data_IF_547761629634
#
_entry.id   IF_547761629634
#
_cell.length_a   1.000
_cell.length_b   1.000
_cell.length_c   1.000
_cell.angle_alpha   90.00
_cell.angle_beta   90.00
_cell.angle_gamma   90.00
#
_symmetry.space_group_name_H-M   'P 1'
#
loop_
_entity.id
_entity.type
_entity.pdbx_description
1 polymer ?
#
# COMPACT_ATOMS: atom_id res chain seq x y z
N UNK A 1 17.49 -13.79 -53.82
CA UNK A 1 16.77 -13.92 -52.67
C UNK A 1 16.14 -12.27 -52.16
N UNK A 2 14.96 -12.72 -51.69
CA UNK A 2 13.92 -11.64 -52.38
C UNK A 2 13.79 -10.68 -51.40
N UNK A 3 14.06 -9.38 -51.23
CA UNK A 3 14.34 -8.33 -50.23
C UNK A 3 12.51 -8.12 -49.51
N UNK A 4 11.69 -9.00 -50.20
CA UNK A 4 10.56 -8.79 -49.53
C UNK A 4 10.11 -9.56 -48.36
N UNK A 5 10.48 -11.29 -48.94
CA UNK A 5 11.03 -12.02 -47.08
C UNK A 5 11.40 -11.90 -46.14
N UNK A 6 12.95 -11.17 -46.05
CA UNK A 6 13.19 -10.41 -45.03
C UNK A 6 12.09 -9.53 -44.76
N UNK A 7 11.56 -8.12 -44.85
CA UNK A 7 10.38 -7.41 -44.26
C UNK A 7 9.82 -7.91 -43.84
N UNK A 8 8.75 -9.31 -44.07
CA UNK A 8 8.01 -10.15 -43.44
C UNK A 8 8.18 -11.09 -42.49
N UNK A 9 9.80 -11.69 -42.17
CA UNK A 9 9.54 -12.12 -41.45
C UNK A 9 10.45 -11.05 -40.03
N UNK A 10 10.59 -10.01 -40.66
CA UNK A 10 11.22 -8.95 -39.27
C UNK A 10 10.01 -8.14 -38.86
N UNK A 11 8.87 -8.17 -39.25
CA UNK A 11 7.62 -7.35 -38.78
C UNK A 11 6.79 -8.33 -38.14
N UNK A 12 6.81 -10.00 -38.81
CA UNK A 12 6.34 -10.87 -37.91
C UNK A 12 6.85 -11.09 -36.70
N UNK A 13 8.42 -11.38 -36.27
CA UNK A 13 8.76 -10.86 -35.38
C UNK A 13 9.05 -9.96 -34.48
N UNK A 14 8.94 -8.66 -34.89
CA UNK A 14 8.24 -7.72 -34.17
C UNK A 14 6.66 -7.65 -33.52
N UNK A 15 5.77 -8.31 -34.55
CA UNK A 15 4.42 -7.96 -33.90
C UNK A 15 4.72 -9.47 -33.01
N UNK A 16 5.23 -10.82 -33.11
CA UNK A 16 5.74 -11.29 -31.85
C UNK A 16 5.79 -10.56 -30.65
N UNK A 17 7.11 -10.05 -30.78
CA UNK A 17 7.72 -9.24 -29.42
C UNK A 17 7.20 -8.35 -28.72
N UNK A 18 5.81 -7.44 -30.10
CA UNK A 18 5.29 -6.54 -29.21
C UNK A 18 3.71 -7.52 -28.41
N UNK A 19 3.50 -8.33 -28.85
CA UNK A 19 2.21 -9.11 -28.56
C UNK A 19 2.83 -9.75 -27.53
N UNK A 20 4.11 -9.74 -27.28
CA UNK A 20 4.27 -10.82 -26.35
C UNK A 20 4.66 -9.50 -24.81
N UNK A 21 5.23 -8.93 -25.63
CA UNK A 21 5.62 -7.30 -24.62
C UNK A 21 4.43 -7.24 -24.20
N UNK A 22 3.28 -6.95 -24.74
CA UNK A 22 1.45 -6.58 -23.89
C UNK A 22 1.26 -7.28 -23.28
N UNK A 23 1.14 -8.64 -23.68
CA UNK A 23 0.53 -9.85 -22.46
C UNK A 23 1.86 -10.21 -21.28
N UNK A 24 3.12 -9.87 -21.16
CA UNK A 24 4.15 -9.89 -20.36
C UNK A 24 3.85 -8.52 -19.20
N UNK A 25 3.45 -7.61 -20.27
CA UNK A 25 2.82 -6.03 -19.20
C UNK A 25 1.54 -6.18 -18.99
N UNK A 26 0.61 -6.94 -19.07
CA UNK A 26 -0.81 -7.14 -18.32
C UNK A 26 -0.57 -8.56 -17.48
N UNK A 27 0.20 -8.93 -17.73
CA UNK A 27 0.20 -10.53 -16.70
C UNK A 27 0.79 -9.74 -15.59
N UNK A 28 1.79 -8.86 -15.72
CA UNK A 28 3.02 -8.48 -14.62
C UNK A 28 2.15 -6.97 -13.84
N UNK A 29 1.37 -6.27 -14.56
CA UNK A 29 0.25 -5.34 -14.01
C UNK A 29 -0.81 -5.87 -12.78
N UNK A 30 -1.12 -7.31 -13.03
CA UNK A 30 -1.87 -7.60 -11.77
C UNK A 30 -1.41 -8.05 -10.53
N UNK A 31 -0.11 -7.84 -11.09
CA UNK A 31 0.74 -8.48 -9.57
C UNK A 31 2.38 -7.38 -8.99
N UNK A 32 2.09 -6.09 -9.89
CA UNK A 32 3.23 -5.42 -9.33
C UNK A 32 3.00 -4.31 -8.48
N UNK A 33 1.75 -3.67 -8.60
CA UNK A 33 1.34 -2.34 -8.25
C UNK A 33 1.47 -1.47 -9.21
N UNK A 34 1.48 -2.02 -10.48
CA UNK A 34 1.12 -0.48 -11.65
C UNK A 34 0.13 -0.77 -11.75
N UNK A 35 -0.82 0.84 -11.95
CA UNK A 35 -1.99 0.89 -12.46
C UNK A 35 -2.16 0.49 -13.84
N UNK A 36 -3.39 -0.38 -13.74
CA UNK A 36 -3.55 -0.90 -14.96
C UNK A 36 -4.63 -0.56 -15.54
N UNK A 37 -4.77 0.04 -16.82
CA UNK A 37 -5.73 1.05 -17.47
C UNK A 37 -5.95 0.40 -18.45
N UNK A 38 -5.69 -0.78 -18.35
CA UNK A 38 -5.63 -1.83 -19.72
C UNK A 38 -6.17 -3.30 -19.49
N UNK A 39 -6.78 -3.37 -17.68
CA UNK A 39 -7.64 -4.21 -17.21
C UNK A 39 -9.18 -4.57 -17.83
N UNK A 40 -9.29 -6.02 -17.49
CA UNK A 40 -10.53 -6.64 -18.11
C UNK A 40 -11.47 -5.68 -17.33
N UNK A 41 -11.76 -4.07 -17.51
CA UNK A 41 -13.32 -3.68 -16.58
C UNK A 41 -13.77 -3.82 -17.09
N UNK A 42 -14.72 -4.23 -16.27
CA UNK A 42 -16.52 -4.40 -16.84
C UNK A 42 -17.36 -3.01 -17.24
N UNK A 43 -16.95 -2.10 -16.63
CA UNK A 43 -17.53 -1.16 -16.43
C UNK A 43 -17.04 -0.12 -17.36
N UNK A 44 -15.66 -0.08 -17.89
CA UNK A 44 -15.17 0.44 -19.09
C UNK A 44 -15.55 0.16 -20.25
N UNK A 45 -15.90 -1.24 -20.61
CA UNK A 45 -16.79 -1.87 -22.00
C UNK A 45 -18.40 -1.41 -21.57
N UNK A 46 -19.00 -1.17 -20.60
CA UNK A 46 -20.16 -0.42 -20.85
C UNK A 46 -20.58 0.97 -21.98
N UNK A 47 -21.24 1.03 -22.49
CA UNK A 47 -21.54 2.44 -23.26
C UNK A 47 -21.73 3.25 -22.50
N UNK A 48 -21.62 3.41 -21.47
CA UNK A 48 -21.62 4.58 -20.30
C UNK A 48 -19.61 4.70 -20.34
N UNK A 49 -19.02 3.53 -20.11
CA UNK A 49 -17.58 3.33 -19.53
C UNK A 49 -17.04 4.26 -20.94
N UNK A 50 -17.48 3.45 -21.91
CA UNK A 50 -17.29 4.41 -23.55
C UNK A 50 -16.95 5.78 -24.10
N UNK A 51 -18.10 6.23 -23.72
CA UNK A 51 -18.82 7.48 -23.75
C UNK A 51 -17.72 8.36 -22.83
N UNK A 52 -17.36 8.17 -21.31
CA UNK A 52 -16.81 8.74 -20.90
C UNK A 52 -15.31 8.60 -21.56
N UNK A 53 -14.75 7.39 -22.22
CA UNK A 53 -13.41 7.58 -22.54
C UNK A 53 -13.45 8.23 -23.36
N UNK A 54 -14.31 8.27 -24.54
CA UNK A 54 -14.59 8.73 -25.84
C UNK A 54 -14.66 10.61 -25.56
N UNK A 55 -15.11 10.88 -24.44
CA UNK A 55 -15.03 12.38 -24.55
C UNK A 55 -14.20 12.83 -23.52
N UNK A 56 -13.60 12.32 -22.36
CA UNK A 56 -12.68 12.44 -21.79
C UNK A 56 -11.31 11.93 -21.80
N UNK A 57 -10.89 11.20 -22.17
CA UNK A 57 -10.00 10.23 -22.16
C UNK A 57 -9.83 9.39 -20.82
N UNK A 58 -11.02 9.27 -19.76
CA UNK A 58 -10.74 8.62 -18.42
C UNK A 58 -11.22 7.66 -18.56
N UNK A 59 -11.03 6.31 -17.67
CA UNK A 59 -11.18 5.20 -17.68
C UNK A 59 -11.73 5.15 -16.29
N UNK A 60 -13.43 3.98 -16.40
CA UNK A 60 -14.03 4.01 -15.20
C UNK A 60 -13.67 2.58 -15.01
N UNK A 61 -13.17 2.03 -13.63
CA UNK A 61 -13.04 0.48 -13.40
C UNK A 61 -12.87 0.39 -12.10
N UNK A 62 -13.59 -0.65 -11.23
CA UNK A 62 -13.74 -1.12 -10.02
C UNK A 62 -13.05 -2.32 -9.83
N UNK A 63 -12.53 -2.50 -8.70
CA UNK A 63 -12.34 -3.54 -8.14
C UNK A 63 -13.04 -4.31 -6.56
N UNK A 64 -13.57 -5.46 -6.41
CA UNK A 64 -14.42 -5.89 -4.96
C UNK A 64 -13.39 -6.62 -4.84
N UNK A 65 -13.41 -6.81 -2.56
CA UNK A 65 -12.20 -7.72 -2.32
C UNK A 65 -13.17 -8.63 -1.20
N UNK A 66 -13.33 -9.85 -0.91
CA UNK A 66 -14.38 -10.51 0.00
C UNK A 66 -13.74 -11.69 0.09
N UNK A 67 -13.00 -11.93 1.91
CA UNK A 67 -12.27 -13.22 1.75
C UNK A 67 -13.08 -14.07 3.27
N UNK A 68 -12.45 -14.81 3.41
CA UNK A 68 -12.36 -15.60 4.73
C UNK A 68 -11.23 -16.14 5.32
N UNK A 69 -11.22 -15.85 6.65
CA UNK A 69 -9.69 -16.37 7.50
C UNK A 69 -9.87 -16.84 8.93
N UNK A 70 -9.04 -17.82 9.33
CA UNK A 70 -9.49 -18.59 10.56
C UNK A 70 -8.04 -18.56 11.24
N UNK A 71 -8.09 -18.10 12.29
CA UNK A 71 -6.38 -18.68 12.51
C UNK A 71 -6.80 -19.66 14.01
N UNK A 72 -5.48 -20.25 14.63
CA UNK A 72 -5.43 -21.14 15.80
C UNK A 72 -5.67 -20.83 17.01
N UNK A 73 -5.16 -19.46 17.18
CA UNK A 73 -5.14 -18.01 18.67
C UNK A 73 -6.78 -18.24 19.07
N UNK A 74 -6.82 -18.56 20.57
CA UNK A 74 -7.60 -18.04 21.19
C UNK A 74 -7.46 -16.96 22.27
N UNK A 75 -8.96 -16.21 22.24
CA UNK A 75 -8.53 -15.30 23.62
C UNK A 75 -8.76 -15.60 25.14
N UNK A 76 -7.94 -15.10 25.90
CA UNK A 76 -8.22 -15.38 27.49
C UNK A 76 -9.80 -15.70 28.06
N UNK A 77 -10.54 -14.68 27.62
CA UNK A 77 -12.01 -14.22 28.24
C UNK A 77 -12.78 -15.50 28.02
N UNK A 78 -12.59 -15.98 26.58
CA UNK A 78 -14.18 -16.73 26.33
C UNK A 78 -13.50 -18.10 25.20
N UNK A 79 -12.71 -18.64 25.22
CA UNK A 79 -12.40 -19.60 23.98
C UNK A 79 -12.62 -19.11 23.01
N UNK A 80 -13.16 -18.53 22.45
CA UNK A 80 -13.44 -18.07 21.31
C UNK A 80 -12.32 -17.91 20.48
N UNK A 81 -12.21 -18.43 19.02
CA UNK A 81 -10.91 -17.76 18.51
C UNK A 81 -10.81 -16.06 17.90
N UNK A 82 -9.47 -15.81 18.22
CA UNK A 82 -9.42 -14.41 18.26
C UNK A 82 -9.50 -13.94 16.77
N UNK A 83 -9.38 -13.07 16.48
CA UNK A 83 -8.99 -11.98 15.35
C UNK A 83 -7.41 -12.33 15.20
N UNK A 84 -7.45 -12.62 13.97
CA UNK A 84 -5.53 -12.11 13.59
C UNK A 84 -5.23 -10.56 14.33
N UNK A 85 -4.63 -10.40 15.70
CA UNK A 85 -4.38 -9.68 16.01
C UNK A 85 -3.05 -8.67 15.41
N UNK A 86 -2.80 -9.50 13.78
CA UNK A 86 -1.99 -8.54 13.07
C UNK A 86 -1.98 -7.68 12.35
N UNK A 87 -2.30 -6.57 12.31
CA UNK A 87 -2.50 -5.33 11.89
C UNK A 87 -2.39 -5.59 10.30
N UNK A 88 -1.36 -6.82 9.77
CA UNK A 88 -0.72 -7.12 8.88
C UNK A 88 -1.78 -8.40 7.60
N UNK A 89 -2.71 -9.08 8.75
CA UNK A 89 -3.52 -10.10 8.17
C UNK A 89 -4.73 -9.32 7.67
N UNK A 90 -5.42 -10.72 7.52
CA UNK A 90 -7.48 -10.05 7.98
C UNK A 90 -7.35 -10.28 9.20
N UNK A 91 -8.20 -8.67 9.24
CA UNK A 91 -8.63 -8.55 10.50
C UNK A 91 -9.74 -9.19 11.84
N UNK A 92 -10.31 -10.01 11.10
CA UNK A 92 -11.30 -10.70 11.45
C UNK A 92 -11.69 -12.19 11.08
N UNK A 93 -11.80 -13.00 12.04
CA UNK A 93 -12.21 -14.82 11.70
C UNK A 93 -13.42 -14.94 11.35
N UNK A 94 -13.31 -15.34 9.99
CA UNK A 94 -14.62 -15.51 9.04
C UNK A 94 -14.84 -14.95 8.17
N UNK A 95 -16.14 -14.90 7.46
CA UNK A 95 -15.89 -13.74 6.50
C UNK A 95 -15.86 -12.61 6.69
N UNK A 96 -15.40 -11.78 5.39
CA UNK A 96 -15.23 -10.31 5.57
C UNK A 96 -15.31 -9.48 4.17
N UNK A 97 -15.94 -8.92 3.98
CA UNK A 97 -16.19 -7.29 3.02
C UNK A 97 -15.03 -6.74 3.36
N UNK A 98 -13.90 -7.06 2.53
CA UNK A 98 -12.71 -6.32 2.69
C UNK A 98 -12.80 -4.76 2.08
N UNK A 99 -13.15 -4.83 0.80
CA UNK A 99 -14.16 -3.67 0.41
C UNK A 99 -13.57 -3.47 -0.88
N UNK A 100 -14.80 -2.47 -1.67
CA UNK A 100 -14.84 -1.66 -2.93
C UNK A 100 -14.25 -0.84 -3.41
N UNK A 101 -13.39 -0.43 -4.24
CA UNK A 101 -13.42 0.54 -5.06
C UNK A 101 -13.86 1.12 -6.54
N UNK A 102 -14.37 2.25 -6.77
CA UNK A 102 -14.90 2.87 -7.90
C UNK A 102 -13.87 3.66 -8.23
N UNK A 103 -13.02 3.67 -9.48
CA UNK A 103 -12.07 4.58 -10.06
C UNK A 103 -12.41 5.26 -11.23
N UNK A 104 -12.09 6.54 -11.30
CA UNK A 104 -12.29 7.12 -12.69
C UNK A 104 -10.34 7.37 -12.64
N UNK A 105 -9.70 7.28 -13.63
CA UNK A 105 -8.77 7.39 -13.85
C UNK A 105 -8.59 7.90 -15.50
N UNK A 106 -7.39 9.15 -15.62
CA UNK A 106 -7.20 9.19 -16.64
C UNK A 106 -5.58 9.95 -16.49
N UNK A 107 -4.33 8.81 -17.07
CA UNK A 107 -2.92 8.87 -17.10
C UNK A 107 -2.88 10.12 -17.86
N UNK A 108 -1.64 11.08 -17.55
CA UNK A 108 -1.32 12.23 -18.78
C UNK A 108 -0.16 11.37 -19.37
N UNK A 109 -0.40 11.79 -21.07
CA UNK A 109 0.64 11.21 -21.92
C UNK A 109 2.31 11.37 -21.63
N UNK A 110 2.80 10.34 -21.11
CA UNK A 110 4.42 10.37 -20.60
C UNK A 110 4.74 9.48 -20.87
N UNK A 111 6.19 9.18 -21.01
CA UNK A 111 7.13 8.18 -20.71
C UNK A 111 7.40 7.58 -19.64
N UNK A 112 6.08 7.54 -18.46
CA UNK A 112 6.40 6.64 -17.05
C UNK A 112 5.21 7.36 -16.54
N UNK A 113 4.89 6.58 -15.72
CA UNK A 113 3.60 6.58 -14.68
C UNK A 113 3.78 7.49 -13.29
N UNK A 114 3.80 8.76 -12.94
CA UNK A 114 4.00 9.52 -12.17
C UNK A 114 3.50 8.59 -10.82
N UNK A 115 4.68 9.46 -9.92
CA UNK A 115 4.38 8.07 -8.70
C UNK A 115 4.91 6.68 -8.72
N UNK A 116 4.62 5.98 -9.98
CA UNK A 116 4.75 4.42 -10.25
C UNK A 116 5.96 3.78 -10.75
N UNK A 117 6.11 4.41 -11.69
CA UNK A 117 7.16 3.48 -12.87
C UNK A 117 7.54 4.45 -13.41
N UNK A 118 9.02 4.31 -14.28
CA UNK A 118 9.60 4.71 -15.82
C UNK A 118 9.22 4.07 -16.89
N UNK A 119 8.78 4.26 -17.93
CA UNK A 119 7.80 2.91 -18.71
C UNK A 119 8.92 3.07 -20.18
N UNK A 120 9.62 2.45 -21.23
CA UNK A 120 10.23 2.51 -21.93
C UNK A 120 9.52 3.17 -22.98
N UNK A 121 10.34 3.10 -24.37
CA UNK A 121 9.67 3.78 -25.06
C UNK A 121 9.92 5.24 -25.53
N UNK A 122 9.78 6.37 -26.37
CA UNK A 122 10.23 8.01 -26.49
C UNK A 122 9.33 8.67 -26.04
N UNK A 123 9.87 10.12 -25.37
CA UNK A 123 9.43 10.95 -24.59
C UNK A 123 8.26 11.55 -25.87
N UNK A 124 7.13 12.00 -24.39
CA UNK A 124 6.36 12.48 -25.10
C UNK A 124 7.07 13.96 -25.78
N UNK A 125 6.49 14.99 -26.59
CA UNK A 125 6.41 16.08 -27.24
C UNK A 125 5.54 16.89 -26.23
N UNK A 126 4.54 16.61 -26.25
CA UNK A 126 3.30 17.06 -25.87
C UNK A 126 3.01 17.26 -24.34
N UNK A 127 2.29 18.70 -24.30
CA UNK A 127 1.98 18.78 -22.95
C UNK A 127 0.14 17.80 -22.58
N UNK A 128 0.10 17.14 -21.60
CA UNK A 128 -0.98 16.57 -21.38
C UNK A 128 -1.23 16.53 -19.65
N UNK A 129 -2.50 16.32 -19.71
CA UNK A 129 -2.90 15.78 -18.13
C UNK A 129 -3.58 15.00 -17.71
N UNK A 130 -3.80 14.87 -16.41
CA UNK A 130 -4.42 13.73 -16.36
C UNK A 130 -5.70 13.66 -14.69
N UNK A 131 -5.77 13.00 -14.30
CA UNK A 131 -6.48 13.09 -12.64
C UNK A 131 -7.33 11.82 -12.21
N UNK A 132 -7.35 11.26 -11.48
CA UNK A 132 -7.61 10.31 -10.56
C UNK A 132 -8.74 10.78 -9.42
N UNK A 133 -10.14 9.88 -9.67
CA UNK A 133 -10.95 9.78 -8.14
C UNK A 133 -11.24 8.36 -7.75
N UNK A 134 -11.12 8.00 -6.59
CA UNK A 134 -11.80 6.70 -6.08
C UNK A 134 -12.57 6.61 -5.06
N UNK A 135 -13.79 6.36 -5.11
CA UNK A 135 -14.35 5.81 -3.88
C UNK A 135 -14.05 4.68 -3.12
N UNK A 136 -13.84 4.28 -2.07
CA UNK A 136 -13.36 3.04 -1.39
C UNK A 136 -14.56 2.86 -0.32
N UNK A 137 -15.02 1.81 -0.45
CA UNK A 137 -16.01 1.57 0.84
C UNK A 137 -15.59 0.14 1.58
N UNK A 138 -15.52 -0.74 2.48
CA UNK A 138 -15.62 -1.77 3.18
C UNK A 138 -14.36 -1.30 4.15
N UNK A 139 -14.08 -2.22 4.82
CA UNK A 139 -13.30 -2.75 5.73
C UNK A 139 -12.23 -2.11 5.95
N UNK A 140 -11.72 -2.44 4.94
CA UNK A 140 -10.11 -1.43 4.71
C UNK A 140 -10.17 -0.44 4.05
N UNK A 141 -11.36 0.53 3.99
CA UNK A 141 -11.31 1.65 4.12
C UNK A 141 -11.12 2.70 5.14
N UNK A 142 -11.23 1.86 6.74
CA UNK A 142 -10.48 2.68 7.40
C UNK A 142 -9.21 2.62 7.26
N UNK A 143 -8.19 2.26 6.66
CA UNK A 143 -6.55 2.04 6.21
C UNK A 143 -6.68 3.55 5.68
N UNK A 144 -7.47 3.60 4.87
CA UNK A 144 -7.49 5.06 3.31
C UNK A 144 -8.46 6.10 4.48
N UNK A 145 -9.04 6.03 5.41
CA UNK A 145 -9.65 7.18 5.39
C UNK A 145 -8.23 8.63 6.67
N UNK A 146 -8.40 10.15 6.23
CA UNK A 146 -7.80 11.25 6.94
C UNK A 146 -8.13 11.37 7.44
N UNK A 147 -7.31 11.97 8.59
CA UNK A 147 -7.70 12.53 10.01
C UNK A 147 -8.23 14.10 9.51
N UNK A 148 -9.18 14.57 10.25
CA UNK A 148 -9.65 15.91 9.81
C UNK A 148 -10.86 15.77 8.51
N UNK A 149 -11.27 14.79 7.99
CA UNK A 149 -11.92 14.77 6.59
C UNK A 149 -12.94 13.58 7.50
N UNK A 150 -12.76 12.51 6.73
CA UNK A 150 -13.53 11.10 6.63
C UNK A 150 -14.03 10.65 8.15
N UNK A 151 -12.94 10.77 8.86
CA UNK A 151 -13.40 10.59 10.86
C UNK A 151 -13.87 11.60 11.29
N UNK A 152 -14.50 12.72 10.22
CA UNK A 152 -15.79 13.38 11.15
C UNK A 152 -16.88 13.38 10.42
N UNK A 153 -16.72 12.33 9.35
CA UNK A 153 -18.40 12.07 9.05
C UNK A 153 -18.99 11.27 9.87
N UNK A 154 -20.31 11.23 9.77
CA UNK A 154 -21.07 10.67 11.24
C UNK A 154 -21.46 9.15 10.57
N UNK A 155 -21.40 9.07 9.32
CA UNK A 155 -21.17 7.50 9.04
C UNK A 155 -20.44 6.24 9.81
N UNK A 156 -18.87 7.22 9.73
CA UNK A 156 -17.76 6.86 9.85
C UNK A 156 -17.44 7.10 11.66
N UNK A 157 -18.35 7.66 12.11
CA UNK A 157 -17.60 7.55 13.57
C UNK A 157 -18.50 6.76 14.52
N UNK A 158 -17.82 6.24 15.76
CA UNK A 158 -18.15 5.72 16.69
C UNK A 158 -19.17 6.52 17.70
N UNK A 159 -19.76 5.25 18.68
CA UNK A 159 -20.43 5.20 19.66
C UNK A 159 -19.83 6.52 20.72
N UNK A 160 -20.29 8.12 21.33
CA UNK A 160 -19.70 8.38 22.36
C UNK A 160 -19.00 8.03 23.08
N UNK A 161 -17.61 8.38 23.28
CA UNK A 161 -16.59 7.61 24.08
C UNK A 161 -15.93 6.15 24.22
N UNK A 162 -16.26 6.05 22.72
CA UNK A 162 -15.42 4.96 21.89
C UNK A 162 -14.92 5.33 20.87
N UNK A 163 -13.56 4.71 20.84
CA UNK A 163 -12.81 4.98 19.21
C UNK A 163 -13.72 5.13 18.18
N UNK A 164 -13.53 5.93 17.09
CA UNK A 164 -14.53 6.00 16.32
C UNK A 164 -15.21 5.07 15.37
N UNK A 165 -14.73 3.58 15.48
CA UNK A 165 -14.96 2.87 14.95
C UNK A 165 -15.44 2.11 15.34
N UNK A 166 -15.76 1.91 16.60
CA UNK A 166 -15.62 0.65 17.73
C UNK A 166 -16.88 -0.30 17.14
N UNK A 167 -17.62 0.19 16.35
CA UNK A 167 -19.75 -0.47 16.58
C UNK A 167 -19.75 -0.30 14.59
N UNK A 168 -18.42 -0.15 14.02
CA UNK A 168 -18.93 0.01 12.49
C UNK A 168 -18.00 -1.21 11.84
N UNK A 169 -18.24 -1.97 11.02
CA UNK A 169 -17.32 -3.08 10.00
C UNK A 169 -16.87 -2.19 8.97
N UNK A 170 -17.51 -1.21 8.31
CA UNK A 170 -17.50 -0.94 6.71
C UNK A 170 -17.27 0.95 6.61
N UNK A 171 -16.08 1.51 6.17
CA UNK A 171 -15.85 2.75 6.13
C UNK A 171 -15.72 2.98 4.98
N UNK A 172 -16.24 4.65 4.60
CA UNK A 172 -16.37 5.06 3.18
C UNK A 172 -15.16 6.38 2.90
N UNK A 173 -14.05 6.42 2.08
CA UNK A 173 -12.94 6.80 2.11
C UNK A 173 -12.61 7.44 0.36
N UNK A 174 -12.30 8.51 0.48
CA UNK A 174 -11.34 9.10 -0.69
C UNK A 174 -9.98 8.75 -1.00
N UNK A 175 -9.78 7.77 -1.28
CA UNK A 175 -8.42 7.40 -0.92
C UNK A 175 -7.29 8.30 -1.82
N UNK A 176 -7.93 8.30 -3.74
CA UNK A 176 -7.21 9.39 -4.24
C UNK A 176 -8.03 9.93 -4.83
N UNK A 177 -7.62 11.48 -4.61
CA UNK A 177 -7.87 12.83 -5.82
C UNK A 177 -7.29 13.37 -5.49
N UNK A 178 -6.84 13.01 -7.09
CA UNK A 178 -5.92 14.24 -7.47
C UNK A 178 -5.94 14.20 -8.88
N UNK A 179 -5.00 15.67 -9.55
CA UNK A 179 -4.96 16.33 -10.89
C UNK A 179 -3.12 15.86 -11.33
N UNK A 180 -2.92 15.66 -12.48
CA UNK A 180 -1.83 15.89 -12.87
C UNK A 180 -1.66 16.93 -14.42
N UNK A 181 -0.20 17.05 -14.62
CA UNK A 181 0.01 17.93 -15.61
C UNK A 181 1.73 17.70 -16.10
N UNK A 182 1.70 17.12 -17.25
CA UNK A 182 3.10 17.02 -17.79
C UNK A 182 3.47 17.94 -18.98
N UNK A 183 4.65 18.40 -18.40
CA UNK A 183 5.59 18.87 -19.33
C UNK A 183 6.57 18.27 -20.43
N UNK A 184 6.80 18.36 -21.77
CA UNK A 184 8.05 18.40 -22.18
C UNK A 184 9.34 18.60 -21.83
N UNK A 185 9.51 19.26 -20.48
CA UNK A 185 11.00 19.33 -19.90
C UNK A 185 11.73 18.28 -19.73
N UNK A 186 12.68 18.70 -19.80
CA UNK A 186 13.91 17.83 -20.12
C UNK A 186 13.83 16.29 -20.22
N UNK A 187 14.31 15.60 -19.96
CA UNK A 187 13.44 13.78 -20.31
C UNK A 187 12.15 13.91 -19.83
N UNK A 188 11.64 14.99 -19.58
CA UNK A 188 9.85 15.04 -19.40
C UNK A 188 9.48 14.73 -17.50
N UNK A 189 9.00 15.50 -17.75
CA UNK A 189 8.18 16.37 -15.98
C UNK A 189 7.07 16.15 -15.96
N UNK A 190 6.24 15.70 -14.39
CA UNK A 190 4.77 15.74 -13.73
C UNK A 190 4.79 16.73 -12.78
N UNK A 191 3.77 17.32 -12.49
CA UNK A 191 3.45 17.52 -11.34
C UNK A 191 2.03 16.79 -11.48
N UNK A 192 1.86 16.31 -9.76
CA UNK A 192 1.11 15.85 -9.36
C UNK A 192 0.53 16.81 -8.03
N UNK A 193 -0.76 17.33 -7.64
CA UNK A 193 -1.50 17.62 -6.47
C UNK A 193 -2.80 17.22 -6.34
N UNK A 194 -2.93 17.43 -5.19
CA UNK A 194 -4.07 16.78 -4.53
C UNK A 194 -4.01 15.60 -3.37
N UNK A 195 -5.10 14.92 -3.33
CA UNK A 195 -4.49 13.28 -1.91
C UNK A 195 -4.19 12.19 -3.09
N UNK A 196 -3.07 11.41 -2.93
CA UNK A 196 -2.30 10.86 -3.76
C UNK A 196 -1.51 10.00 -2.25
N UNK A 197 -1.28 8.33 -2.80
CA UNK A 197 -0.59 7.53 -2.02
C UNK A 197 1.06 7.99 -2.46
N UNK A 198 1.57 7.89 -1.33
CA UNK A 198 3.08 7.72 -0.93
C UNK A 198 3.67 6.31 -1.45
N UNK A 199 3.73 5.74 -2.36
CA UNK A 199 4.35 4.06 -2.52
C UNK A 199 5.69 4.49 -1.62
N UNK A 200 5.93 3.46 0.02
CA UNK A 200 7.25 3.65 0.37
C UNK A 200 7.94 2.13 0.13
N UNK A 201 7.30 1.24 -0.14
CA UNK A 201 7.82 -0.28 0.70
C UNK A 201 7.40 -0.99 -1.12
N UNK A 202 7.62 -2.12 -1.14
CA UNK A 202 6.79 -3.19 -1.93
C UNK A 202 5.63 -3.59 -1.80
N UNK A 203 5.10 -3.91 -1.06
CA UNK A 203 3.52 -3.87 -0.71
C UNK A 203 2.93 -2.59 -1.11
N UNK A 204 1.39 -2.83 -1.48
CA UNK A 204 1.18 -1.78 -1.99
C UNK A 204 -0.25 -1.30 -0.57
N UNK A 205 -0.32 -0.21 -0.28
CA UNK A 205 -1.62 -0.07 0.63
C UNK A 205 -3.10 -0.48 0.30
N UNK A 206 -3.71 -0.98 0.50
CA UNK A 206 -5.20 -1.58 0.33
C UNK A 206 -6.02 -0.11 -0.44
N UNK A 207 -5.68 0.71 -0.48
CA UNK A 207 -6.47 1.81 -1.56
C UNK A 207 -6.38 1.63 -2.75
N UNK A 208 -4.95 1.18 -2.78
CA UNK A 208 -4.17 1.17 -4.24
C UNK A 208 -4.69 -0.40 -4.72
N UNK A 209 -6.22 -0.73 -4.83
CA UNK A 209 -6.60 -1.97 -4.86
C UNK A 209 -6.78 -2.23 -6.47
N UNK A 210 -6.74 -1.47 -7.25
CA UNK A 210 -6.37 -2.06 -8.85
C UNK A 210 -5.08 -2.33 -8.98
N UNK A 211 -4.32 -2.92 -8.57
CA UNK A 211 -3.41 -3.59 -8.72
C UNK A 211 -3.12 -4.42 -7.04
N UNK A 212 -3.44 -5.31 -6.76
CA UNK A 212 -3.58 -5.63 -4.96
C UNK A 212 -2.46 -6.44 -4.84
N UNK A 213 -1.94 -6.70 -3.73
CA UNK A 213 -0.34 -7.43 -3.41
C UNK A 213 -0.77 -8.97 -3.69
N UNK A 214 -0.15 -9.39 -4.07
CA UNK A 214 -0.16 -11.08 -4.25
C UNK A 214 -0.69 -11.86 -3.37
N UNK A 215 -0.33 -11.30 -1.70
CA UNK A 215 -1.04 -12.90 -0.77
C UNK A 215 -2.28 -11.55 -0.26
N UNK A 216 -3.12 -12.44 -0.01
CA UNK A 216 -4.20 -11.39 1.15
C UNK A 216 -3.81 -10.91 2.26
N UNK A 217 -3.15 -11.47 3.37
CA UNK A 217 -2.05 -11.11 4.03
C UNK A 217 -0.97 -10.07 3.65
N UNK A 218 -0.62 -8.82 4.60
CA UNK A 218 0.01 -7.82 4.43
C UNK A 218 1.35 -8.09 5.20
N UNK A 219 2.40 -7.04 4.76
CA UNK A 219 3.33 -7.61 5.60
C UNK A 219 3.09 -6.68 6.84
N UNK A 220 4.42 -6.62 7.63
CA UNK A 220 4.18 -5.75 8.68
C UNK A 220 5.04 -4.61 8.51
N UNK A 221 5.99 -4.63 7.70
CA UNK A 221 6.29 -3.08 6.79
C UNK A 221 5.29 -2.43 6.28
N UNK A 222 4.16 -2.83 5.74
CA UNK A 222 3.58 -2.19 5.10
C UNK A 222 2.76 -1.37 6.21
N UNK A 223 2.56 -2.06 6.88
CA UNK A 223 1.40 -2.09 8.39
C UNK A 223 1.89 -0.32 9.11
N UNK A 224 3.44 -0.12 8.82
CA UNK A 224 4.12 1.12 9.45
C UNK A 224 3.95 1.99 8.57
N UNK A 225 3.66 1.94 7.26
CA UNK A 225 3.49 3.09 6.01
C UNK A 225 2.60 3.80 6.17
N UNK A 226 2.79 4.89 5.50
CA UNK A 226 1.82 5.90 5.26
C UNK A 226 0.86 4.96 4.15
N UNK A 227 -0.40 5.24 4.02
CA UNK A 227 -1.34 5.30 2.73
C UNK A 227 -1.23 6.56 1.37
N UNK A 228 -1.20 7.79 2.04
CA UNK A 228 -1.63 8.76 1.31
C UNK A 228 -0.93 10.27 2.18
N UNK A 229 -0.78 11.00 1.51
CA UNK A 229 -0.57 12.31 1.64
C UNK A 229 -1.82 13.73 0.91
N UNK A 230 -2.29 14.63 1.39
CA UNK A 230 -2.55 15.76 0.92
C UNK A 230 -1.27 16.83 0.98
N UNK A 231 -1.32 16.66 -0.88
CA UNK A 231 -0.09 17.76 -1.18
C UNK A 231 0.06 17.86 -2.12
N UNK A 232 1.48 17.99 -2.81
CA UNK A 232 1.90 17.74 -4.28
C UNK A 232 3.23 17.14 -4.37
N UNK A 233 3.75 16.99 -5.78
CA UNK A 233 5.08 15.71 -5.81
C UNK A 233 5.16 16.69 -7.41
N UNK A 234 6.33 16.46 -7.79
CA UNK A 234 7.20 16.40 -9.42
C UNK A 234 7.44 15.06 -9.42
N UNK A 235 7.18 14.41 -10.73
CA UNK A 235 7.94 13.64 -10.81
C UNK A 235 8.97 13.87 -12.07
N UNK A 236 10.15 13.14 -12.56
CA UNK A 236 10.71 13.60 -13.94
C UNK A 236 11.99 12.59 -14.28
N UNK A 237 11.76 12.30 -15.03
CA UNK A 237 12.49 11.40 -15.30
C UNK A 237 14.14 11.94 -15.22
N UNK A 238 15.20 11.37 -14.52
CA UNK A 238 16.66 11.95 -14.35
C UNK A 238 17.67 11.29 -15.56
N UNK A 239 17.21 10.24 -15.97
CA UNK A 239 18.19 9.12 -17.05
C UNK A 239 17.39 8.47 -17.57
N UNK A 240 17.86 8.76 -18.84
CA UNK A 240 17.43 7.45 -19.72
C UNK A 240 18.61 6.82 -20.80
N UNK A 241 18.89 5.58 -21.01
CA UNK A 241 19.94 5.14 -21.70
C UNK A 241 20.10 3.59 -21.55
N UNK A 242 20.97 2.82 -22.18
CA UNK A 242 21.05 1.47 -22.31
C UNK A 242 21.06 0.70 -21.70
N UNK A 243 21.08 0.88 -20.17
CA UNK A 243 21.19 0.36 -19.08
C UNK A 243 19.98 0.20 -18.24
N UNK A 244 18.92 1.13 -18.51
CA UNK A 244 17.63 1.63 -17.80
C UNK A 244 17.30 3.05 -17.88
N UNK A 245 16.11 3.25 -17.01
CA UNK A 245 15.30 4.36 -16.90
C UNK A 245 15.62 4.84 -15.14
N UNK A 246 15.88 6.13 -15.00
CA UNK A 246 15.54 6.37 -13.69
C UNK A 246 14.62 7.35 -13.46
N UNK A 247 13.97 7.55 -12.71
CA UNK A 247 12.18 8.49 -12.19
C UNK A 247 13.11 9.10 -11.18
N UNK A 248 13.17 10.47 -11.22
CA UNK A 248 13.22 11.14 -9.86
C UNK A 248 11.77 11.74 -9.21
N UNK A 249 11.29 11.75 -7.57
CA UNK A 249 10.16 12.10 -7.22
C UNK A 249 10.51 12.71 -6.09
N UNK A 250 9.74 14.10 -5.73
CA UNK A 250 10.31 14.97 -4.82
C UNK A 250 9.04 15.65 -4.34
N UNK A 251 8.18 15.71 -3.49
CA UNK A 251 6.76 15.89 -2.54
C UNK A 251 6.81 16.88 -1.13
N UNK A 252 6.06 17.24 -0.92
CA UNK A 252 5.33 17.63 0.23
C UNK A 252 4.23 17.50 0.60
N UNK A 253 3.90 17.26 1.92
CA UNK A 253 2.54 17.19 2.18
C UNK A 253 2.25 17.54 3.63
N UNK A 254 1.00 17.28 4.11
CA UNK A 254 0.64 17.27 5.32
C UNK A 254 1.02 16.47 6.40
N UNK A 255 1.41 15.51 6.24
CA UNK A 255 1.77 14.38 7.38
C UNK A 255 0.97 13.13 6.82
N UNK A 256 0.85 12.64 7.79
CA UNK A 256 0.61 10.42 7.80
C UNK A 256 -0.81 10.75 7.20
N UNK A 257 -1.61 10.76 6.50
CA UNK A 257 -3.19 10.24 6.58
C UNK A 257 -3.72 11.75 6.86
N UNK A 258 -3.43 12.77 7.19
CA UNK A 258 -4.11 13.90 7.73
C UNK A 258 -4.71 14.71 6.20
N UNK A 259 -5.83 14.86 6.76
CA UNK A 259 -7.03 15.85 6.03
C UNK A 259 -6.83 17.13 6.05
N UNK A 260 -6.85 17.24 7.81
CA UNK A 260 -6.39 19.04 8.26
C UNK A 260 -5.66 19.22 9.13
N UNK A 261 -4.56 20.16 8.55
CA UNK A 261 -2.96 19.79 9.30
C UNK A 261 -3.43 20.51 11.15
N UNK A 262 -2.61 19.63 11.77
CA UNK A 262 -3.15 19.66 12.96
C UNK A 262 -1.40 20.08 14.08
N UNK A 263 -0.67 21.19 12.87
CA UNK A 263 0.55 20.81 14.22
C UNK A 263 1.42 22.26 12.87
N UNK A 264 0.63 22.47 11.57
CA UNK A 264 1.38 23.67 10.80
C UNK A 264 2.66 23.14 10.55
N UNK A 265 2.66 22.08 10.40
CA UNK A 265 3.69 21.23 9.62
C UNK A 265 3.99 20.60 8.16
N UNK A 266 4.57 20.48 7.45
CA UNK A 266 4.57 19.73 6.35
C UNK A 266 5.65 18.99 5.92
N UNK A 267 5.37 17.46 5.84
CA UNK A 267 6.36 16.83 5.74
C UNK A 267 6.84 16.46 4.00
N UNK A 268 8.06 16.41 3.78
CA UNK A 268 8.52 16.16 2.46
C UNK A 268 8.95 14.91 2.44
N UNK A 269 9.17 14.38 0.96
CA UNK A 269 9.09 13.12 0.94
C UNK A 269 10.12 13.26 -0.53
N UNK A 270 10.41 11.79 -0.69
CA UNK A 270 11.46 11.93 -2.08
C UNK A 270 11.09 10.10 -2.38
N UNK A 271 11.63 9.67 -4.06
CA UNK A 271 11.67 8.87 -4.22
C UNK A 271 12.40 8.73 -5.86
N UNK A 272 13.67 7.59 -5.47
CA UNK A 272 14.66 7.25 -6.60
C UNK A 272 13.62 5.89 -7.24
N UNK A 273 13.32 6.04 -8.55
CA UNK A 273 13.08 4.83 -9.35
C UNK A 273 13.82 4.15 -10.38
N UNK A 274 14.67 3.08 -10.14
CA UNK A 274 15.53 2.76 -11.65
C UNK A 274 14.58 1.01 -11.83
N UNK A 275 14.89 1.64 -12.97
CA UNK A 275 14.01 0.05 -14.09
C UNK A 275 15.18 -0.25 -14.82
N UNK A 276 15.57 -1.48 -15.29
CA UNK A 276 15.98 -2.03 -16.67
C UNK A 276 15.34 -1.71 -17.88
N UNK A 277 15.69 -1.47 -18.96
CA UNK A 277 14.83 -1.12 -20.72
C UNK A 277 14.08 -2.45 -20.85
N UNK A 278 14.25 -3.55 -20.22
CA UNK A 278 13.32 -4.60 -20.47
C UNK A 278 12.67 -4.96 -18.88
N UNK A 279 12.17 -3.99 -18.30
CA UNK A 279 11.32 -4.33 -17.56
C UNK A 279 11.89 -5.31 -16.06
N UNK A 280 12.74 -6.22 -16.49
CA UNK A 280 12.86 -7.36 -15.80
C UNK A 280 13.47 -7.00 -14.45
N UNK A 281 14.08 -5.62 -14.06
CA UNK A 281 14.98 -5.57 -12.91
C UNK A 281 14.31 -4.48 -12.43
N UNK A 282 14.35 -3.94 -11.50
CA UNK A 282 14.10 -2.62 -10.77
C UNK A 282 14.72 -2.20 -9.47
N UNK A 283 15.13 -1.47 -8.41
CA UNK A 283 15.85 -0.61 -7.78
C UNK A 283 14.64 0.95 -7.71
N UNK A 284 14.02 0.61 -6.12
CA UNK A 284 13.01 1.80 -5.27
C UNK A 284 13.94 2.79 -3.97
N UNK A 285 14.40 3.27 -4.15
CA UNK A 285 14.48 4.05 -2.79
C UNK A 285 13.34 5.23 -2.71
N UNK A 286 13.09 4.89 -1.02
CA UNK A 286 12.21 6.34 -1.14
C UNK A 286 12.29 6.21 0.65
N UNK A 287 11.90 7.63 1.05
CA UNK A 287 11.84 8.18 2.00
C UNK A 287 10.61 9.24 2.30
N UNK A 288 10.26 9.38 3.96
CA UNK A 288 9.10 10.70 4.05
C UNK A 288 10.08 10.93 5.51
N UNK A 289 9.89 12.28 5.89
CA UNK A 289 10.12 12.87 6.76
C UNK A 289 9.02 13.91 7.31
N UNK A 290 9.24 14.26 8.08
CA UNK A 290 8.05 15.70 9.03
C UNK A 290 7.81 15.57 10.74
N UNK A 291 7.44 16.58 10.90
CA UNK A 291 6.70 16.68 12.29
C UNK A 291 5.47 16.20 12.27
N UNK A 292 4.75 14.83 13.22
CA UNK A 292 3.87 14.08 13.11
C UNK A 292 3.02 14.40 14.46
N UNK A 293 2.97 15.48 14.92
CA UNK A 293 2.46 15.41 16.00
C UNK A 293 1.65 16.15 16.17
N UNK A 294 0.47 16.10 17.00
CA UNK A 294 -0.51 17.38 17.35
C UNK A 294 0.16 18.42 18.09
N UNK A 295 0.15 19.54 17.69
CA UNK A 295 -0.03 20.94 18.27
C UNK A 295 -0.97 20.54 19.86
N UNK A 296 -0.19 21.22 21.23
CA UNK A 296 -1.05 20.79 21.99
C UNK A 296 -2.13 21.29 22.07
N UNK A 297 -2.64 22.70 21.94
CA UNK A 297 -4.14 23.16 21.97
C UNK A 297 -4.79 22.55 20.74
N UNK A 298 -4.26 21.54 20.10
CA UNK A 298 -5.33 20.76 19.20
C UNK A 298 -5.55 19.50 19.53
N UNK A 299 -4.83 18.68 20.81
CA UNK A 299 -5.09 17.42 21.55
C UNK A 299 -6.41 16.27 21.01
N UNK A 300 -7.24 17.22 20.78
CA UNK A 300 -8.85 16.72 20.78
C UNK A 300 -9.33 16.33 19.27
N UNK A 301 -8.47 16.86 18.54
CA UNK A 301 -8.21 16.55 16.86
C UNK A 301 -7.16 15.62 16.62
N UNK A 302 -6.44 14.86 17.39
CA UNK A 302 -5.28 14.25 17.24
C UNK A 302 -5.66 13.06 18.17
N UNK A 303 -6.86 12.65 18.20
CA UNK A 303 -7.21 10.90 17.71
C UNK A 303 -6.76 10.64 16.41
N UNK A 304 -6.16 10.06 15.94
CA UNK A 304 -6.03 9.22 14.91
C UNK A 304 -6.62 7.87 15.01
N UNK A 305 -7.27 7.75 14.35
CA UNK A 305 -8.01 6.45 13.83
C UNK A 305 -7.20 5.47 13.64
N UNK A 306 -5.73 5.81 13.12
CA UNK A 306 -5.15 4.68 12.71
C UNK A 306 -4.79 3.88 14.01
N UNK A 307 -4.82 2.92 14.13
CA UNK A 307 -4.48 2.25 14.82
C UNK A 307 -2.93 1.86 15.22
N UNK A 308 -1.96 2.18 13.92
CA UNK A 308 -0.67 2.28 14.23
C UNK A 308 0.11 3.31 14.31
N UNK A 309 -0.50 4.48 13.83
CA UNK A 309 0.33 6.40 14.66
C UNK A 309 -0.36 6.26 15.65
N UNK A 310 0.73 6.18 16.95
CA UNK A 310 0.36 6.85 18.01
C UNK A 310 0.51 7.95 18.28
N UNK A 311 -0.27 8.91 19.04
CA UNK A 311 -0.14 10.09 19.21
C UNK A 311 0.80 10.26 20.00
N UNK A 312 1.26 11.18 20.26
CA UNK A 312 2.18 11.70 21.03
C UNK A 312 1.85 13.50 21.16
N UNK A 313 1.20 14.19 22.13
CA UNK A 313 0.96 15.47 22.62
C UNK A 313 2.21 16.24 22.56
N UNK A 314 3.13 16.37 22.05
CA UNK A 314 3.65 17.46 21.84
C UNK A 314 4.12 17.92 20.32
N UNK A 315 4.35 19.05 20.19
CA UNK A 315 5.09 19.73 18.74
C UNK A 315 6.21 19.34 18.93
N UNK A 316 7.05 19.45 17.56
CA UNK A 316 8.81 19.40 17.15
C UNK A 316 8.65 17.65 17.28
N UNK A 317 8.00 16.95 16.91
CA UNK A 317 8.70 15.36 17.47
C UNK A 317 8.65 15.01 15.96
N UNK A 318 9.71 15.18 15.26
CA UNK A 318 9.93 14.37 13.70
C UNK A 318 9.79 12.94 13.53
N UNK A 319 9.28 12.53 12.58
CA UNK A 319 9.29 10.75 12.39
C UNK A 319 9.41 10.98 10.76
N UNK A 320 10.17 9.82 11.10
CA UNK A 320 11.54 9.22 9.62
C UNK A 320 10.96 7.85 9.21
N UNK A 321 11.32 8.25 7.87
CA UNK A 321 10.71 6.37 7.42
C UNK A 321 11.65 6.55 6.27
N UNK A 322 12.50 4.99 5.98
CA UNK A 322 13.19 5.13 4.62
C UNK A 322 12.93 3.93 4.04
N UNK A 323 12.81 3.58 3.17
CA UNK A 323 12.76 1.92 1.83
C UNK A 323 13.62 1.88 1.43
N UNK A 324 14.13 0.85 1.06
CA UNK A 324 15.00 0.12 -0.14
C UNK A 324 14.17 -0.88 -0.94
N UNK A 325 13.68 -0.86 -1.74
CA UNK A 325 12.75 -1.94 -2.79
C UNK A 325 13.91 -2.56 -3.80
N UNK A 326 14.01 -4.06 -3.89
CA UNK A 326 14.72 -4.07 -5.28
C UNK A 326 13.95 -5.66 -5.92
N UNK A 327 14.20 -5.24 -6.93
CA UNK A 327 13.31 -7.05 -7.74
C UNK A 327 13.73 -6.99 -8.93
N UNK A 328 13.74 -8.71 -9.15
CA UNK A 328 14.13 -8.75 -10.96
C UNK A 328 13.23 -10.40 -11.04
N UNK A 329 13.12 -10.47 -12.59
CA UNK A 329 12.71 -11.31 -13.31
C UNK A 329 13.75 -12.38 -13.94
N UNK A 330 14.36 -13.24 -13.53
CA UNK A 330 15.47 -14.10 -14.06
C UNK A 330 14.71 -14.63 -15.36
N UNK A 331 13.74 -15.08 -15.68
CA UNK A 331 12.55 -15.72 -17.20
C UNK A 331 11.48 -14.73 -16.28
N UNK A 332 10.74 -15.60 -17.41
CA UNK A 332 9.06 -15.59 -17.75
C UNK A 332 8.29 -15.97 -16.50
N UNK A 333 8.94 -17.36 -15.83
CA UNK A 333 8.17 -17.54 -14.36
C UNK A 333 8.84 -17.52 -13.26
N UNK A 334 9.73 -16.91 -13.19
CA UNK A 334 10.42 -16.91 -11.76
C UNK A 334 10.30 -15.13 -11.43
N UNK A 335 9.87 -14.63 -10.46
CA UNK A 335 10.14 -13.07 -9.87
C UNK A 335 10.50 -13.21 -8.31
N UNK A 336 11.37 -12.25 -8.30
CA UNK A 336 12.13 -12.68 -6.91
C UNK A 336 11.95 -10.94 -6.40
N UNK A 337 11.93 -10.05 -5.37
CA UNK A 337 11.66 -9.38 -4.50
C UNK A 337 12.09 -9.13 -3.07
N UNK A 338 12.80 -7.71 -2.96
CA UNK A 338 12.84 -7.69 -1.33
C UNK A 338 13.17 -6.60 -0.99
N UNK A 339 12.60 -5.77 0.37
CA UNK A 339 12.51 -4.83 0.68
C UNK A 339 13.01 -4.36 2.31
N UNK A 340 14.31 -3.82 2.33
CA UNK A 340 14.47 -3.13 3.68
C UNK A 340 13.79 -1.66 4.22
N UNK A 341 13.31 -1.57 4.87
CA UNK A 341 13.31 -0.60 5.79
C UNK A 341 13.75 -0.01 7.33
N UNK A 342 13.25 1.25 7.16
CA UNK A 342 14.16 1.60 8.79
C UNK A 342 12.97 3.16 8.71
N UNK A 343 12.63 3.09 10.43
CA UNK A 343 11.76 4.12 10.60
C UNK A 343 12.29 4.62 12.09
N UNK A 344 11.98 6.10 12.03
CA UNK A 344 12.55 7.16 13.74
C UNK A 344 11.51 7.68 13.70
N UNK A 345 10.86 7.69 15.05
CA UNK A 345 10.26 8.81 15.40
C UNK A 345 10.60 9.53 17.07
N UNK A 346 11.10 10.43 16.88
CA UNK A 346 11.68 11.80 17.96
C UNK A 346 10.66 11.08 18.95
N UNK A 347 11.31 11.32 20.39
CA UNK A 347 10.92 11.71 21.65
C UNK A 347 10.34 12.80 21.80
N UNK A 348 9.51 13.03 22.80
CA UNK A 348 9.55 14.38 24.06
C UNK A 348 9.72 14.44 25.09
N UNK A 349 10.41 14.82 25.80
CA UNK A 349 10.67 14.59 27.53
C UNK A 349 9.61 15.01 28.07
N UNK A 350 8.73 15.61 27.81
CA UNK A 350 7.35 16.09 28.29
C UNK A 350 6.19 15.32 27.74
N UNK A 351 5.73 14.69 26.69
CA UNK A 351 4.38 13.95 26.13
C UNK A 351 4.57 12.51 27.04
N UNK A 352 2.92 12.77 27.47
CA UNK A 352 2.45 11.66 28.15
C UNK A 352 2.13 11.03 26.61
N UNK A 353 2.29 9.63 27.08
CA UNK A 353 1.31 8.58 25.97
C UNK A 353 -0.24 9.16 25.87
N UNK A 354 -0.56 9.54 25.01
CA UNK A 354 -1.88 9.45 25.72
C UNK A 354 -2.63 8.43 25.38
N UNK A 355 -2.51 7.34 24.91
CA UNK A 355 -2.78 5.81 25.40
C UNK A 355 -3.26 5.14 26.62
N UNK A 356 -2.31 6.02 27.68
CA UNK A 356 -2.25 5.76 29.33
C UNK A 356 -2.48 6.89 30.06
N UNK A 357 -3.30 7.57 29.97
CA UNK A 357 -3.73 8.31 30.87
C UNK A 357 -3.48 8.49 32.53
N UNK A 358 -2.80 7.25 33.04
CA UNK A 358 -2.79 6.83 34.01
C UNK A 358 -1.32 6.60 34.42
N UNK A 359 -0.71 6.32 33.50
CA UNK A 359 0.72 6.75 33.74
C UNK A 359 1.52 7.22 32.74
N UNK A 360 1.79 8.53 32.84
CA UNK A 360 2.28 9.39 32.17
C UNK A 360 3.31 9.20 32.18
N UNK A 361 4.40 8.51 31.19
CA UNK A 361 5.73 8.07 31.40
C UNK A 361 5.92 9.11 30.13
N UNK A 362 7.24 9.86 30.12
CA UNK A 362 8.06 10.67 29.04
C UNK A 362 8.24 10.03 28.21
N UNK A 363 7.72 9.88 26.73
CA UNK A 363 7.95 9.27 25.41
C UNK A 363 9.61 9.45 25.01
N UNK A 364 10.70 8.71 24.88
CA UNK A 364 11.81 8.89 24.62
C UNK A 364 12.04 8.58 23.30
N UNK A 365 11.22 8.33 22.46
CA UNK A 365 11.16 7.89 20.96
C UNK A 365 11.37 6.62 20.84
N UNK A 366 11.05 6.19 19.38
CA UNK A 366 10.81 5.01 18.64
C UNK A 366 12.09 4.70 17.36
N UNK A 367 12.52 3.36 17.51
CA UNK A 367 12.86 2.99 16.06
C UNK A 367 12.57 1.98 15.69
N UNK A 368 12.10 1.44 14.72
CA UNK A 368 11.31 0.51 13.84
C UNK A 368 12.10 -0.17 12.24
N UNK A 369 12.27 -1.27 11.87
CA UNK A 369 13.19 -1.68 10.96
C UNK A 369 12.24 -3.07 10.62
N UNK A 370 12.34 -3.29 9.40
CA UNK A 370 11.92 -4.55 8.34
C UNK A 370 12.65 -5.32 7.36
N UNK A 371 12.56 -5.77 7.07
CA UNK A 371 12.70 -6.85 5.75
C UNK A 371 11.80 -7.74 5.63
N UNK A 372 11.45 -7.84 4.27
CA UNK A 372 10.75 -8.85 3.80
C UNK A 372 11.21 -9.62 2.44
N UNK A 373 11.08 -10.49 2.14
CA UNK A 373 11.43 -11.01 1.02
C UNK A 373 10.39 -12.16 0.37
N UNK A 374 10.19 -11.91 -1.21
CA UNK A 374 9.16 -12.62 -1.77
C UNK A 374 9.60 -12.84 -2.87
N UNK A 375 9.12 -14.25 -3.17
CA UNK A 375 9.40 -15.20 -4.62
C UNK A 375 8.22 -15.73 -5.20
N UNK A 376 7.85 -15.79 -5.91
CA UNK A 376 6.93 -15.72 -6.79
C UNK A 376 7.16 -16.99 -8.24
N UNK A 377 5.99 -18.12 -8.89
CA UNK A 377 6.36 -18.79 -9.49
C UNK A 377 5.07 -18.97 -10.57
N UNK A 378 5.19 -18.66 -11.67
CA UNK A 378 3.77 -18.69 -12.85
C UNK A 378 4.21 -20.19 -13.34
N UNK A 379 3.27 -20.68 -12.77
CA UNK A 379 3.14 -22.46 -12.61
C UNK A 379 2.30 -22.70 -14.42
N UNK A 380 1.59 -21.56 -14.33
CA UNK A 380 0.75 -21.49 -15.68
C UNK A 380 0.28 -20.49 -16.13
N UNK A 381 -0.75 -20.09 -17.19
CA UNK A 381 -1.33 -18.65 -17.29
C UNK A 381 -2.44 -18.58 -16.58
N UNK A 382 -2.70 -19.37 -15.70
CA UNK A 382 -3.78 -18.62 -14.76
C UNK A 382 -3.36 -19.17 -13.66
N UNK A 383 -2.37 -19.79 -13.08
CA UNK A 383 -1.93 -19.99 -11.67
C UNK A 383 -0.56 -19.58 -11.22
N UNK A 384 0.21 -18.85 -10.07
CA UNK A 384 1.23 -18.32 -9.45
C UNK A 384 1.19 -18.80 -8.02
N UNK A 385 2.33 -19.14 -7.94
CA UNK A 385 2.48 -20.09 -6.67
C UNK A 385 3.67 -18.42 -5.36
N UNK A 386 3.21 -18.54 -4.60
CA UNK A 386 4.00 -17.69 -4.01
C UNK A 386 4.56 -18.04 -2.26
N UNK A 387 6.09 -17.38 -2.09
CA UNK A 387 6.78 -17.54 -0.43
C UNK A 387 6.52 -15.80 -0.46
N UNK A 388 6.50 -15.62 0.99
CA UNK A 388 6.75 -14.69 1.36
C UNK A 388 7.36 -14.55 2.95
N UNK A 389 8.51 -14.22 3.42
CA UNK A 389 9.26 -14.46 4.36
C UNK A 389 9.36 -12.81 4.92
N UNK A 390 9.33 -12.25 6.19
CA UNK A 390 9.44 -11.55 6.72
C UNK A 390 9.95 -11.42 8.41
N UNK A 391 10.87 -10.50 8.56
CA UNK A 391 11.11 -9.99 9.94
C UNK A 391 10.97 -8.64 10.49
N UNK A 392 10.29 -7.87 11.60
CA UNK A 392 9.93 -6.90 11.91
C UNK A 392 10.36 -6.55 13.13
N UNK A 393 11.12 -5.31 13.37
CA UNK A 393 11.57 -4.93 14.76
C UNK A 393 11.03 -3.69 14.90
N UNK A 394 10.28 -3.83 16.33
CA UNK A 394 10.04 -2.59 17.21
C UNK A 394 9.72 -2.75 18.42
N UNK A 395 11.41 -2.51 19.16
CA UNK A 395 11.41 -2.67 20.25
C UNK A 395 10.49 -1.81 21.19
N UNK A 396 10.06 -1.18 20.61
CA UNK A 396 9.28 0.35 21.95
C UNK A 396 8.02 0.03 21.63
N UNK A 397 7.36 -1.44 20.51
CA UNK A 397 5.70 -1.04 20.87
C UNK A 397 5.27 -0.02 19.83
N UNK A 398 6.06 0.79 18.88
CA UNK A 398 5.44 2.00 18.21
C UNK A 398 4.63 1.75 16.62
N UNK A 399 5.21 1.45 15.76
CA UNK A 399 5.34 0.77 14.56
C UNK A 399 3.78 -0.34 14.33
N UNK A 400 3.77 -1.47 15.02
CA UNK A 400 2.89 -2.53 15.04
C UNK A 400 1.71 -2.38 16.10
N UNK A 401 2.27 -1.47 17.10
CA UNK A 401 0.92 -1.56 17.77
C UNK A 401 0.40 -0.51 18.46
N UNK A 402 -0.97 -0.39 18.40
CA UNK A 402 -2.07 0.78 18.47
C UNK A 402 -1.66 0.89 19.94
N UNK A 403 -1.70 0.64 20.65
CA UNK A 403 -2.44 0.43 21.89
C UNK A 403 -1.67 -0.23 23.14
N UNK A 404 -0.29 0.32 23.43
CA UNK A 404 0.45 -0.26 24.96
C UNK A 404 0.76 -2.05 24.93
N UNK A 405 0.93 -2.69 23.74
CA UNK A 405 1.54 -3.78 23.61
C UNK A 405 3.11 -3.41 23.84
N UNK A 406 3.82 -4.89 24.28
CA UNK A 406 4.83 -4.69 24.46
C UNK A 406 5.79 -4.49 23.30
N UNK A 407 6.90 -3.89 23.23
CA UNK A 407 8.37 -3.94 21.98
C UNK A 407 8.01 -5.51 21.21
N UNK A 408 8.67 -5.84 20.04
CA UNK A 408 8.67 -6.79 19.88
C UNK A 408 9.43 -7.21 18.20
N UNK A 409 9.93 -8.41 18.43
CA UNK A 409 10.71 -8.79 16.83
C UNK A 409 9.09 -9.74 16.62
N UNK A 410 9.13 -9.55 15.48
CA UNK A 410 8.21 -10.31 14.99
C UNK A 410 8.24 -10.74 13.34
N UNK A 411 8.15 -12.33 13.29
CA UNK A 411 8.31 -12.56 12.04
C UNK A 411 7.40 -13.58 11.64
N UNK A 412 7.28 -13.52 10.04
CA UNK A 412 6.54 -14.59 9.57
C UNK A 412 6.81 -15.12 8.45
N UNK A 413 5.84 -16.28 7.66
CA UNK A 413 6.13 -17.27 6.35
C UNK A 413 5.07 -17.04 6.41
N UNK A 414 4.59 -16.86 5.20
CA UNK A 414 3.29 -16.91 3.91
C UNK A 414 3.65 -17.97 2.56
N UNK A 415 2.56 -18.39 2.82
CA UNK A 415 2.42 -19.70 1.24
C UNK A 415 1.28 -19.37 0.61
N UNK A 416 1.06 -19.05 -0.75
CA UNK A 416 -0.08 -18.75 -1.16
C UNK A 416 0.04 -18.90 -2.51
N UNK A 417 -1.34 -18.76 -3.20
CA UNK A 417 -1.60 -18.86 -4.75
C UNK A 417 -2.22 -17.92 -5.37
N UNK A 418 -2.24 -17.07 -6.50
CA UNK A 418 -2.75 -16.55 -7.28
C UNK A 418 -3.82 -17.98 -8.19
N UNK A 419 -4.76 -17.58 -8.23
CA UNK A 419 -5.70 -19.05 -9.27
C UNK A 419 -6.72 -18.17 -10.01
N UNK A 420 -5.92 -17.30 -11.33
CA UNK A 420 -7.61 -16.29 -12.12
C UNK A 420 -8.17 -17.68 -12.54
N UNK A 421 -9.90 -17.22 -12.06
CA UNK A 421 -11.02 -18.31 -12.21
C UNK A 421 -10.92 -17.98 -13.48
N UNK A 422 -11.36 -16.92 -13.66
CA UNK A 422 -11.27 -15.85 -15.12
C UNK A 422 -10.97 -14.59 -15.04
N UNK A 423 -10.54 -14.07 -16.29
CA UNK A 423 -9.82 -12.56 -16.61
C UNK A 423 -10.68 -11.63 -15.69
N UNK A 424 -11.92 -11.70 -15.22
CA UNK A 424 -12.27 -10.17 -13.50
C UNK A 424 -12.70 -10.76 -12.90
N UNK A 425 -12.08 -12.60 -12.41
CA UNK A 425 -12.03 -13.31 -10.83
C UNK A 425 -10.75 -13.69 -10.33
N UNK A 426 -10.21 -13.71 -9.49
CA UNK A 426 -8.72 -14.07 -9.24
C UNK A 426 -9.17 -14.49 -7.40
N UNK A 427 -9.12 -15.54 -7.14
CA UNK A 427 -9.02 -16.77 -5.86
C UNK A 427 -7.51 -16.74 -5.58
N UNK A 428 -6.98 -15.91 -3.86
CA UNK A 428 -6.33 -16.02 -3.50
C UNK A 428 -6.11 -16.52 -2.00
N UNK A 429 -5.84 -18.26 -2.09
CA UNK A 429 -5.78 -18.92 -0.97
C UNK A 429 -4.26 -18.67 -0.61
N UNK A 430 -4.25 -18.63 1.00
CA UNK A 430 -2.82 -18.46 1.76
C UNK A 430 -2.93 -19.41 3.18
N UNK A 431 -1.64 -19.51 3.56
CA UNK A 431 -1.59 -20.17 5.25
C UNK A 431 0.01 -19.47 5.47
N UNK A 432 -0.30 -18.90 6.92
CA UNK A 432 0.38 -17.63 7.29
C UNK A 432 0.80 -18.08 8.13
N UNK A 433 2.06 -18.47 9.09
CA UNK A 433 2.41 -18.38 10.12
C UNK A 433 3.61 -17.42 10.41
N UNK A 434 2.68 -16.56 11.64
CA UNK A 434 3.71 -16.08 12.48
C UNK A 434 4.44 -16.06 14.10
N UNK A 435 5.36 -15.64 14.43
CA UNK A 435 6.10 -15.83 15.62
C UNK A 435 6.46 -14.28 15.87
N UNK A 436 6.60 -13.93 17.43
CA UNK A 436 6.84 -13.04 17.86
C UNK A 436 7.83 -13.21 19.15
N UNK A 437 8.67 -12.17 19.08
CA UNK A 437 9.78 -12.00 20.60
C UNK A 437 9.47 -10.89 21.01
N UNK A 438 9.07 -10.98 22.32
CA UNK A 438 8.70 -9.59 23.08
C UNK A 438 9.67 -8.81 24.02
N UNK A 439 9.92 -7.33 23.61
CA UNK A 439 11.16 -7.02 24.16
C UNK A 439 11.36 -7.20 25.79
N UNK A 440 10.50 -7.51 26.74
CA UNK A 440 10.25 -7.65 28.08
C UNK A 440 10.73 -9.21 28.16
N UNK A 441 10.12 -10.32 27.31
CA UNK A 441 10.13 -11.32 27.40
C UNK A 441 9.08 -12.19 27.97
N UNK A 442 8.09 -11.22 28.75
CA UNK A 442 7.06 -12.08 29.48
C UNK A 442 5.48 -11.87 28.90
N UNK A 443 5.75 -11.05 28.31
CA UNK A 443 4.61 -10.29 27.57
C UNK A 443 3.91 -11.51 26.30
N UNK A 444 2.79 -11.95 25.95
CA UNK A 444 1.95 -12.31 24.64
C UNK A 444 2.19 -11.44 23.61
N UNK A 445 1.78 -11.40 22.58
CA UNK A 445 1.66 -10.60 21.24
C UNK A 445 0.65 -10.76 20.65
N UNK A 446 0.19 -11.95 20.28
CA UNK A 446 -1.17 -12.68 19.52
C UNK A 446 -1.93 -12.99 20.68
N UNK A 447 -3.43 -12.90 19.95
CA UNK A 447 -4.74 -13.14 20.67
C UNK A 447 -5.28 -12.35 21.62
N UNK A 448 -4.82 -10.90 21.64
CA UNK A 448 -5.67 -9.89 22.35
C UNK A 448 -7.11 -9.14 21.27
N UNK A 449 -7.80 -9.57 22.09
CA UNK A 449 -9.13 -8.64 20.78
C UNK A 449 -10.30 -8.64 22.48
N UNK A 450 -10.70 -7.34 22.63
CA UNK A 450 -10.56 -5.66 21.94
C UNK A 450 -9.67 -4.98 22.92
N UNK A 451 -9.12 -3.84 22.92
CA UNK A 451 -7.98 -3.43 23.19
C UNK A 451 -7.88 -3.72 25.06
N UNK A 452 -8.90 -4.32 25.37
CA UNK A 452 -8.69 -4.72 27.06
C UNK A 452 -8.05 -6.22 27.33
N UNK A 453 -7.94 -7.07 26.26
CA UNK A 453 -7.92 -8.60 26.27
C UNK A 453 -6.06 -8.42 26.18
N UNK A 454 -5.70 -9.39 27.51
CA UNK A 454 -4.02 -9.62 27.25
C UNK A 454 -4.05 -10.44 26.03
N UNK A 455 -2.61 -10.16 25.07
CA UNK A 455 -2.21 -11.55 24.27
C UNK A 455 -2.11 -12.46 25.21
N UNK A 456 -2.63 -13.94 24.58
CA UNK A 456 -2.26 -14.99 25.23
C UNK A 456 -1.21 -16.19 24.31
N UNK A 457 -0.98 -15.66 23.44
CA UNK A 457 0.18 -16.49 22.64
C UNK A 457 1.65 -14.94 21.82
N UNK A 458 2.39 -16.08 21.62
CA UNK A 458 3.97 -15.50 20.84
C UNK A 458 3.48 -16.16 19.26
N UNK A 459 2.92 -17.23 19.05
CA UNK A 459 2.89 -17.77 17.71
C UNK A 459 0.91 -17.79 17.21
N UNK A 460 1.21 -17.61 16.32
CA UNK A 460 -0.16 -17.91 15.68
C UNK A 460 -0.09 -18.76 13.68
N UNK A 461 -1.23 -19.17 13.90
CA UNK A 461 -1.29 -19.81 12.00
C UNK A 461 -2.66 -19.54 11.87
N UNK A 462 -2.90 -18.58 10.86
CA UNK A 462 -3.56 -18.16 9.91
C UNK A 462 -4.20 -18.95 8.44
N UNK A 463 -5.24 -19.50 8.39
CA UNK A 463 -5.25 -20.09 6.87
C UNK A 463 -7.00 -18.96 6.44
N UNK A 464 -6.08 -18.12 5.16
CA UNK A 464 -6.96 -17.36 4.90
C UNK A 464 -7.27 -17.30 3.22
N UNK A 465 -8.26 -17.50 2.37
CA UNK A 465 -8.80 -17.01 0.99
C UNK A 465 -9.44 -15.99 0.91
N UNK A 466 -9.43 -15.52 -0.48
CA UNK A 466 -10.13 -14.04 -0.69
C UNK A 466 -10.58 -14.31 -2.37
N UNK A 467 -11.61 -13.66 -2.99
CA UNK A 467 -11.10 -13.10 -3.92
C UNK A 467 -11.69 -11.43 -4.62
N UNK A 468 -10.97 -11.64 -5.27
CA UNK A 468 -10.93 -10.46 -5.98
C UNK A 468 -11.54 -10.33 -7.49
N UNK A 469 -12.32 -9.28 -7.63
CA UNK A 469 -13.28 -9.15 -8.96
C UNK A 469 -13.15 -7.78 -9.58
N UNK A 470 -12.57 -7.80 -10.17
CA UNK A 470 -12.46 -6.64 -11.05
C UNK A 470 -14.23 -6.38 -12.23
N UNK A 471 -14.66 -5.32 -12.06
CA UNK A 471 -15.23 -4.63 -12.94
C UNK A 471 -14.89 -3.31 -13.53
#
# INVERSE_FOLDING_TARGET
MNHSHFKKLALSQLAIYLLAASSIATAQSKVDGATNTDGPFLLADTSVGKAIKETTGATVFGLMQAGYSMNDVTTSSNKKKSRSNTIAGPSDEGPQFNGMILAIEKLPEANFIPRITPLPGPMSEKYSWGFRADLHYGRDGLMSAANGIENTWERNQGAPGLPPNANHMNYLSFPMVYAQAYAPIGLGTAVTAGRFGVNLGYEIPPSWRQAPNFFYSRTYALVSQIDQIIGAQISTNLVRNQYGMLLGEFGFGKGYQIGRDNNNSNNVFGVLRWRSNDMSKFITYSFITGDEQTDSSRSNEAMTWYPNHPIVASTGQRREQHSLVAGFSPNAQWKVAGEIMHGKQEGSGDACYILNPVTCAPFTGATYKGFNGHLSYKASETIRYGLRYEIFKDPQGFALTPLGTPGATVQAVTLGANIDLNKNLVLRPEIRHDWAKTTNGEAKFFGAVPANASATDNQQTTISADLLFYF
#
